data_IF_419883951280
#
_entry.id   IF_419883951280
#
_cell.length_a   1.000
_cell.length_b   1.000
_cell.length_c   1.000
_cell.angle_alpha   90.00
_cell.angle_beta   90.00
_cell.angle_gamma   90.00
#
_symmetry.space_group_name_H-M   'P 1'
#
loop_
_entity.id
_entity.type
_entity.pdbx_description
1 polymer ?
#
# COMPACT_ATOMS: atom_id res chain seq x y z
N UNK A 1 0.24 -5.01 -24.86
CA UNK A 1 0.12 -5.78 -23.84
C UNK A 1 -0.44 -4.49 -22.61
N UNK A 2 -2.03 -4.79 -22.70
CA UNK A 2 -2.36 -3.82 -21.98
C UNK A 2 -2.05 -3.63 -20.46
N UNK A 3 -2.60 -2.86 -20.10
CA UNK A 3 -2.00 -2.27 -18.25
C UNK A 3 -3.32 -2.91 -17.80
N UNK A 4 -3.35 -3.55 -16.52
CA UNK A 4 -4.75 -4.01 -15.70
C UNK A 4 -5.30 -3.03 -15.38
N UNK A 5 -6.88 -2.67 -15.74
CA UNK A 5 -7.66 -2.00 -15.47
C UNK A 5 -8.12 -1.80 -13.58
N UNK A 6 -7.60 -0.92 -13.25
CA UNK A 6 -7.92 -0.62 -12.00
C UNK A 6 -8.43 0.39 -11.06
N UNK A 7 -9.78 0.07 -10.79
CA UNK A 7 -10.47 1.27 -10.40
C UNK A 7 -10.64 0.99 -8.94
N UNK A 8 -10.60 2.44 -8.25
CA UNK A 8 -11.73 2.33 -6.97
C UNK A 8 -13.23 1.14 -7.03
N UNK A 9 -13.20 0.43 -5.85
CA UNK A 9 -14.50 -0.19 -5.89
C UNK A 9 -15.56 1.57 -5.68
N UNK A 10 -16.59 1.09 -5.89
CA UNK A 10 -17.54 2.22 -5.75
C UNK A 10 -19.09 1.08 -4.58
N UNK A 11 -20.10 2.33 -4.02
CA UNK A 11 -21.04 1.68 -3.59
C UNK A 11 -22.08 1.73 -4.56
N UNK A 12 -23.18 1.72 -3.83
CA UNK A 12 -24.50 1.74 -4.72
C UNK A 12 -25.07 3.37 -5.28
N UNK A 13 -24.46 4.19 -4.45
CA UNK A 13 -24.60 5.73 -4.69
C UNK A 13 -23.30 6.23 -5.25
N UNK A 14 -22.77 5.20 -5.63
CA UNK A 14 -21.43 5.79 -6.57
C UNK A 14 -19.89 6.84 -5.93
N UNK A 15 -20.30 6.29 -4.21
CA UNK A 15 -19.26 6.96 -3.31
C UNK A 15 -17.87 5.98 -3.67
N UNK A 16 -16.75 7.07 -2.98
CA UNK A 16 -15.31 5.20 -3.13
C UNK A 16 -16.00 4.02 -1.88
N UNK A 17 -15.59 2.90 -1.91
CA UNK A 17 -15.72 2.26 -0.76
C UNK A 17 -14.28 2.19 0.44
N UNK A 18 -14.71 3.01 1.42
CA UNK A 18 -13.67 3.51 1.97
C UNK A 18 -14.09 3.66 4.03
N UNK A 19 -13.57 3.14 4.69
CA UNK A 19 -13.80 2.67 5.84
C UNK A 19 -12.44 3.32 6.43
N UNK A 20 -12.43 4.17 7.73
CA UNK A 20 -11.66 4.66 8.66
C UNK A 20 -12.06 4.65 9.65
N UNK A 21 -10.50 3.94 10.86
CA UNK A 21 -10.83 3.56 12.27
C UNK A 21 -9.57 4.30 13.00
N UNK A 22 -10.00 4.81 14.29
CA UNK A 22 -9.34 5.44 14.80
C UNK A 22 -9.06 5.21 16.39
N UNK A 23 -7.75 4.75 17.20
CA UNK A 23 -6.65 5.14 16.84
C UNK A 23 -6.02 4.28 15.81
N UNK A 24 -4.75 4.60 14.90
CA UNK A 24 -3.72 4.10 14.56
C UNK A 24 -3.54 2.61 15.16
N UNK A 25 -2.91 1.75 14.53
CA UNK A 25 -2.46 0.23 14.58
C UNK A 25 -1.59 0.28 15.90
N UNK A 26 -0.48 1.38 15.87
CA UNK A 26 0.68 1.44 17.15
C UNK A 26 0.11 2.10 18.19
N UNK A 27 -1.14 1.75 18.26
CA UNK A 27 -1.86 2.70 19.72
C UNK A 27 -1.53 0.73 20.67
N UNK A 28 -1.68 -0.13 20.06
CA UNK A 28 -2.19 -1.87 20.12
C UNK A 28 -0.76 -1.81 20.85
N UNK A 29 0.39 -1.06 20.93
CA UNK A 29 2.17 -1.94 21.20
C UNK A 29 2.26 -2.65 22.65
N UNK A 30 0.94 -2.22 23.32
CA UNK A 30 0.78 -2.88 24.78
C UNK A 30 -0.19 -3.45 25.17
N UNK A 31 -0.59 -3.80 23.64
CA UNK A 31 -2.05 -5.20 24.22
C UNK A 31 -2.15 -5.83 22.29
N UNK A 32 -1.32 -6.44 22.22
CA UNK A 32 -0.91 -6.85 20.93
C UNK A 32 -1.59 -7.74 20.23
N UNK A 33 -2.24 -9.04 21.28
CA UNK A 33 -3.23 -9.64 20.92
C UNK A 33 -4.68 -8.93 20.75
N UNK A 34 -4.96 -7.76 20.37
CA UNK A 34 -6.39 -6.91 20.28
C UNK A 34 -6.45 -6.03 18.42
N UNK A 35 -4.73 -6.50 18.11
CA UNK A 35 -4.91 -6.00 16.96
C UNK A 35 -5.16 -6.72 15.83
N UNK A 36 -5.79 -7.94 15.91
CA UNK A 36 -6.15 -8.54 14.72
C UNK A 36 -7.84 -8.30 14.67
N UNK A 37 -8.77 -8.00 15.88
CA UNK A 37 -10.03 -7.64 16.16
C UNK A 37 -9.84 -6.25 16.09
N UNK A 38 -8.84 -5.23 16.16
CA UNK A 38 -9.21 -4.22 15.55
C UNK A 38 -9.33 -3.87 14.62
N UNK A 39 -8.39 -4.60 13.47
CA UNK A 39 -8.78 -4.82 11.49
C UNK A 39 -9.78 -5.41 11.06
N UNK A 40 -10.77 -6.02 12.13
CA UNK A 40 -11.51 -6.96 11.56
C UNK A 40 -12.93 -6.18 11.02
N UNK A 41 -13.26 -5.24 11.66
CA UNK A 41 -14.22 -4.46 11.46
C UNK A 41 -14.38 -3.69 9.82
N UNK A 42 -12.83 -3.16 9.63
CA UNK A 42 -12.35 -3.12 8.04
C UNK A 42 -12.87 -4.09 7.16
N UNK A 43 -11.90 -5.29 7.39
CA UNK A 43 -11.82 -6.31 6.63
C UNK A 43 -13.95 -6.84 6.48
N UNK A 44 -14.49 -6.68 7.56
CA UNK A 44 -16.09 -6.72 7.37
C UNK A 44 -16.56 -6.32 6.36
N UNK A 45 -16.57 -4.43 6.59
CA UNK A 45 -17.06 -3.59 5.50
C UNK A 45 -15.91 -3.73 4.12
N UNK A 46 -15.04 -4.43 3.91
CA UNK A 46 -14.97 -4.64 2.60
C UNK A 46 -15.25 -5.96 1.80
N UNK A 47 -15.46 -6.74 2.37
CA UNK A 47 -16.06 -7.61 1.98
C UNK A 47 -17.97 -8.04 1.71
N UNK A 48 -18.28 -6.90 2.34
CA UNK A 48 -19.68 -6.87 1.73
C UNK A 48 -19.76 -6.15 -0.09
N UNK A 49 -18.60 -5.23 -0.33
CA UNK A 49 -18.73 -5.37 -1.67
C UNK A 49 -17.78 -6.13 -2.66
N UNK A 50 -17.32 -7.40 -2.06
CA UNK A 50 -16.68 -8.45 -3.23
C UNK A 50 -17.91 -9.28 -3.19
N UNK A 51 -18.03 -9.55 -4.36
CA UNK A 51 -19.05 -10.55 -4.57
C UNK A 51 -18.23 -12.09 -3.86
N UNK A 52 -19.37 -12.79 -3.19
CA UNK A 52 -18.76 -14.08 -2.61
C UNK A 52 -17.67 -15.29 -3.32
N UNK A 53 -17.92 -15.17 -4.58
CA UNK A 53 -17.60 -16.12 -4.92
C UNK A 53 -15.67 -15.59 -5.36
N UNK A 54 -15.78 -14.63 -5.56
CA UNK A 54 -14.47 -13.65 -5.21
C UNK A 54 -13.43 -13.81 -4.19
N UNK A 55 -14.78 -13.63 -3.02
CA UNK A 55 -13.95 -13.69 -1.31
C UNK A 55 -12.81 -13.83 -1.28
N UNK A 56 -12.58 -16.01 -1.68
CA UNK A 56 -11.53 -16.69 -1.61
C UNK A 56 -10.12 -16.44 -2.68
N UNK A 57 -10.06 -15.27 -3.61
CA UNK A 57 -9.50 -14.91 -4.43
C UNK A 57 -8.76 -13.12 -4.68
N UNK A 58 -9.21 -12.33 -3.30
CA UNK A 58 -9.48 -11.57 -3.29
C UNK A 58 -8.04 -11.04 -2.19
N UNK A 59 -6.69 -11.06 -2.58
CA UNK A 59 -5.73 -10.38 -1.78
C UNK A 59 -5.75 -9.48 -0.93
N UNK A 60 -5.83 -9.30 0.77
CA UNK A 60 -5.44 -8.46 1.38
C UNK A 60 -3.90 -7.56 1.76
N UNK A 61 -4.13 -6.63 1.69
CA UNK A 61 -2.70 -6.01 1.20
C UNK A 61 -2.94 -4.87 3.04
N UNK A 62 -2.12 -5.33 4.19
CA UNK A 62 -1.90 -4.97 5.38
C UNK A 62 -0.66 -3.89 5.14
N UNK A 63 -0.02 -2.94 5.06
CA UNK A 63 1.24 -1.74 5.00
C UNK A 63 0.99 -0.60 5.91
N UNK A 64 1.89 -1.03 7.07
CA UNK A 64 1.77 -0.01 8.38
C UNK A 64 3.09 0.63 8.06
N UNK A 65 2.49 1.77 8.43
CA UNK A 65 3.85 2.86 7.90
C UNK A 65 4.26 4.03 8.66
N UNK A 66 4.72 5.13 9.03
CA UNK A 66 5.29 5.99 10.09
C UNK A 66 5.05 5.30 11.97
N UNK A 67 3.76 5.30 12.04
CA UNK A 67 3.61 5.22 13.62
C UNK A 67 3.84 3.96 13.81
N UNK A 68 3.96 3.09 12.65
CA UNK A 68 4.04 1.33 13.21
C UNK A 68 5.74 1.39 13.60
N UNK A 69 6.70 1.93 12.65
CA UNK A 69 8.03 2.36 12.68
C UNK A 69 8.59 2.78 13.85
N UNK A 70 7.39 3.77 14.45
CA UNK A 70 7.63 4.42 16.18
C UNK A 70 7.83 3.23 17.08
N UNK A 71 6.84 2.10 16.92
CA UNK A 71 6.79 1.80 17.87
C UNK A 71 7.73 0.40 18.53
N UNK A 72 8.37 -0.05 19.34
CA UNK A 72 9.82 -0.66 19.52
C UNK A 72 9.65 -2.58 18.95
N UNK A 73 10.58 -2.84 18.57
CA UNK A 73 10.80 -3.94 17.42
C UNK A 73 10.07 -4.93 18.33
N UNK A 74 10.05 -5.37 19.58
CA UNK A 74 9.29 -6.41 19.92
C UNK A 74 8.00 -5.99 19.90
N UNK A 75 7.54 -5.35 20.27
CA UNK A 75 6.15 -5.28 20.02
C UNK A 75 5.12 -5.13 18.72
N UNK A 76 6.01 -4.42 17.66
CA UNK A 76 5.87 -4.49 16.62
C UNK A 76 5.82 -5.90 15.97
N UNK A 77 6.80 -7.12 16.41
CA UNK A 77 6.93 -8.35 15.83
C UNK A 77 5.68 -8.61 16.81
N UNK A 78 5.27 -8.74 17.56
CA UNK A 78 4.14 -9.33 18.23
C UNK A 78 3.18 -8.77 17.82
N UNK A 79 2.56 -7.56 17.58
CA UNK A 79 1.58 -6.98 16.53
C UNK A 79 1.20 -7.68 15.29
N UNK A 80 1.92 -7.49 14.17
CA UNK A 80 2.61 -8.57 13.35
C UNK A 80 2.21 -10.09 13.34
N UNK A 81 2.74 -10.75 14.54
CA UNK A 81 2.44 -12.29 14.74
C UNK A 81 1.10 -12.41 14.86
N UNK A 82 0.16 -11.46 15.90
CA UNK A 82 -1.24 -11.58 16.21
C UNK A 82 -2.03 -11.12 14.74
N UNK A 83 -1.81 -10.64 13.83
CA UNK A 83 -2.16 -10.19 12.78
C UNK A 83 -2.34 -11.30 11.70
N UNK A 84 -1.20 -11.99 11.33
CA UNK A 84 -0.78 -13.13 10.64
C UNK A 84 -1.10 -14.54 11.12
N UNK A 85 -1.34 -14.67 12.46
CA UNK A 85 -2.24 -15.88 13.15
C UNK A 85 -3.80 -15.94 12.72
N UNK A 86 -3.97 -14.53 13.44
CA UNK A 86 -5.68 -14.72 13.51
C UNK A 86 -6.41 -14.39 12.23
N UNK A 87 -5.97 -13.34 11.85
CA UNK A 87 -6.62 -12.84 10.47
C UNK A 87 -6.98 -13.60 9.39
N UNK A 88 -6.20 -14.44 8.60
CA UNK A 88 -6.72 -15.85 7.83
C UNK A 88 -7.76 -16.50 8.67
N UNK A 89 -8.21 -16.67 9.95
CA UNK A 89 -9.15 -17.36 10.46
C UNK A 89 -10.60 -16.48 10.48
N UNK A 90 -10.30 -15.03 10.72
CA UNK A 90 -11.66 -14.33 10.83
C UNK A 90 -12.20 -14.01 9.54
N UNK A 91 -11.40 -13.75 8.08
CA UNK A 91 -11.87 -13.82 6.59
C UNK A 91 -11.73 -14.32 5.56
N UNK A 92 -12.71 -14.21 4.63
CA UNK A 92 -12.79 -15.60 3.88
C UNK A 92 -11.79 -15.14 2.75
N UNK A 93 -11.19 -13.73 2.78
CA UNK A 93 -10.15 -13.22 2.16
C UNK A 93 -9.17 -14.08 2.15
N UNK A 94 -8.05 -13.23 1.18
CA UNK A 94 -6.40 -14.22 0.94
C UNK A 94 -5.54 -12.84 1.86
N UNK A 95 -5.20 -14.23 2.66
CA UNK A 95 -4.20 -13.64 3.77
C UNK A 95 -2.72 -14.46 3.54
N UNK A 96 -2.17 -12.93 3.01
CA UNK A 96 -0.97 -13.59 2.75
C UNK A 96 0.06 -13.44 3.62
N UNK A 97 0.94 -13.68 3.81
CA UNK A 97 1.98 -13.16 5.64
C UNK A 97 2.76 -12.13 4.59
N UNK A 98 3.12 -12.29 3.11
CA UNK A 98 4.24 -11.37 2.95
C UNK A 98 3.58 -9.72 2.50
N UNK A 99 2.33 -9.79 2.85
CA UNK A 99 1.65 -8.87 2.73
C UNK A 99 0.60 -8.11 3.58
N UNK A 100 1.24 -8.61 4.48
CA UNK A 100 0.96 -7.98 5.89
C UNK A 100 2.31 -7.64 6.61
N UNK A 101 3.25 -5.88 6.46
CA UNK A 101 4.18 -5.62 6.64
C UNK A 101 4.65 -4.22 7.30
N UNK A 102 5.50 -3.62 8.05
CA UNK A 102 5.62 -2.21 8.22
C UNK A 102 6.42 -2.16 6.96
N UNK A 103 5.67 -1.16 6.12
CA UNK A 103 7.13 -0.37 4.95
C UNK A 103 7.64 0.24 5.37
N UNK A 104 9.03 0.58 4.53
CA UNK A 104 9.41 2.00 4.74
C UNK A 104 9.02 2.97 4.40
N UNK A 105 9.28 4.05 4.57
CA UNK A 105 8.80 5.39 3.62
C UNK A 105 9.35 5.93 2.44
N UNK A 106 10.43 4.65 2.32
CA UNK A 106 10.92 4.97 0.63
C UNK A 106 9.48 4.20 -0.33
N UNK A 107 9.14 3.19 0.23
CA UNK A 107 8.04 2.37 -0.37
C UNK A 107 7.02 2.86 -0.50
N UNK A 108 6.65 3.57 0.28
CA UNK A 108 5.68 4.61 0.53
C UNK A 108 5.06 5.66 -0.55
N UNK A 109 6.52 6.61 -0.72
CA UNK A 109 6.62 7.27 -1.44
C UNK A 109 6.37 6.77 -3.22
N UNK A 110 7.26 5.57 -3.03
CA UNK A 110 7.52 4.75 -4.29
C UNK A 110 5.71 4.79 -5.19
N UNK A 111 5.05 3.70 -3.88
CA UNK A 111 3.77 3.27 -4.30
C UNK A 111 2.94 4.54 -4.89
N UNK A 112 2.54 5.57 -4.01
CA UNK A 112 2.18 6.72 -4.11
C UNK A 112 2.92 7.20 -5.55
N UNK A 113 3.81 7.69 -6.19
CA UNK A 113 4.55 7.31 -7.50
C UNK A 113 3.55 6.68 -8.16
N UNK A 114 3.59 5.42 -8.23
CA UNK A 114 3.16 4.45 -9.15
C UNK A 114 1.61 4.85 -9.43
N UNK A 115 0.92 4.99 -8.08
CA UNK A 115 -0.38 5.41 -8.23
C UNK A 115 -0.94 6.72 -8.95
N UNK A 116 -0.18 7.91 -8.58
CA UNK A 116 0.05 8.88 -9.44
C UNK A 116 -0.09 9.12 -10.58
N UNK A 117 0.82 8.23 -10.76
CA UNK A 117 1.30 8.23 -12.67
C UNK A 117 0.42 7.39 -13.62
N UNK A 118 0.16 6.01 -12.27
CA UNK A 118 -1.70 5.52 -13.27
C UNK A 118 -2.54 6.00 -13.65
N UNK A 119 -2.84 6.73 -12.58
CA UNK A 119 -3.88 7.57 -12.61
C UNK A 119 -4.02 8.68 -14.20
N UNK A 120 -2.74 9.07 -14.01
CA UNK A 120 -2.68 9.82 -15.21
C UNK A 120 -2.10 9.52 -16.27
N UNK A 121 -1.89 7.91 -16.63
CA UNK A 121 -2.16 7.44 -17.69
C UNK A 121 -0.91 7.39 -18.21
N UNK A 122 0.01 8.13 -17.64
CA UNK A 122 1.98 8.26 -17.58
C UNK A 122 2.55 7.11 -18.21
N UNK A 123 2.09 5.24 -17.77
CA UNK A 123 2.64 4.51 -18.49
C UNK A 123 1.81 4.02 -19.22
N UNK A 124 1.56 4.44 -19.99
CA UNK A 124 0.52 4.06 -21.33
C UNK A 124 1.47 4.00 -22.65
N UNK A 125 1.94 3.30 -23.16
CA UNK A 125 2.79 3.18 -24.26
C UNK A 125 1.79 3.62 -25.47
N UNK A 126 2.29 4.47 -26.13
CA UNK A 126 1.74 5.32 -27.51
C UNK A 126 2.79 4.55 -28.57
N UNK A 127 1.80 4.04 -29.16
CA UNK A 127 2.72 3.13 -30.80
C UNK A 127 3.49 2.11 -30.42
N UNK A 128 3.59 1.59 -29.67
CA UNK A 128 4.44 0.21 -29.62
C UNK A 128 6.27 -0.06 -29.36
N UNK A 129 6.31 0.94 -29.55
CA UNK A 129 7.84 1.47 -29.28
C UNK A 129 7.96 1.74 -27.28
N UNK A 130 9.09 1.25 -26.91
CA UNK A 130 9.24 1.73 -25.79
C UNK A 130 9.72 3.09 -25.82
N UNK A 131 10.17 3.81 -26.78
CA UNK A 131 10.80 5.04 -26.76
C UNK A 131 10.11 6.08 -26.42
N UNK A 132 8.86 6.05 -26.26
CA UNK A 132 7.79 7.62 -26.10
C UNK A 132 6.86 6.77 -25.60
N UNK A 133 7.26 7.11 -23.86
CA UNK A 133 6.26 7.43 -22.66
C UNK A 133 6.08 8.54 -22.24
N UNK A 134 5.12 8.98 -21.99
CA UNK A 134 5.12 10.40 -21.60
C UNK A 134 5.69 10.53 -20.27
N UNK A 135 6.25 12.09 -20.25
CA UNK A 135 7.04 12.47 -18.79
C UNK A 135 6.06 11.93 -17.54
N UNK A 136 6.46 11.46 -16.23
CA UNK A 136 6.42 10.82 -15.41
C UNK A 136 6.17 12.79 -14.25
N UNK A 137 4.91 12.30 -13.32
CA UNK A 137 4.71 13.77 -12.64
C UNK A 137 5.84 13.35 -10.85
N UNK A 138 6.34 14.17 -10.92
CA UNK A 138 6.57 13.83 -9.24
C UNK A 138 5.28 13.76 -8.01
N UNK A 139 5.84 13.61 -6.97
CA UNK A 139 4.60 13.05 -6.07
C UNK A 139 5.31 13.42 -4.37
N UNK A 140 5.00 14.78 -3.63
CA UNK A 140 4.74 14.60 -2.78
C UNK A 140 4.20 14.15 -1.57
N UNK A 141 4.06 13.35 -0.75
CA UNK A 141 3.24 13.04 0.60
C UNK A 141 3.72 13.77 1.81
N UNK A 142 2.91 14.13 2.67
CA UNK A 142 3.06 14.74 4.04
C UNK A 142 2.05 13.91 5.00
N UNK A 143 2.43 13.11 5.71
CA UNK A 143 1.61 12.20 6.72
C UNK A 143 2.26 13.27 8.10
N UNK A 144 1.58 12.30 9.36
CA UNK A 144 1.68 12.80 10.39
C UNK A 144 2.89 12.80 11.27
N UNK A 145 3.35 11.52 10.59
CA UNK A 145 5.18 11.45 11.13
C UNK A 145 5.68 11.21 10.20
N UNK A 146 5.95 11.58 9.01
CA UNK A 146 6.80 11.47 7.72
C UNK A 146 6.39 11.81 7.00
N UNK A 147 7.57 12.79 5.52
CA UNK A 147 7.25 13.17 4.22
C UNK A 147 7.90 12.41 3.22
N UNK A 148 7.30 12.28 2.72
CA UNK A 148 7.87 11.35 1.16
C UNK A 148 7.69 12.34 -0.28
N UNK A 149 9.13 12.38 -0.81
CA UNK A 149 9.21 13.28 -2.20
C UNK A 149 9.95 11.76 -3.55
N UNK A 150 9.10 12.05 -4.25
CA UNK A 150 9.30 10.36 -5.58
C UNK A 150 9.13 11.15 -7.02
N UNK A 151 10.44 10.70 -6.98
CA UNK A 151 10.16 11.53 -9.14
C UNK A 151 11.38 10.52 -9.97
N UNK A 152 10.54 10.23 -10.90
CA UNK A 152 11.45 10.13 -11.82
C UNK A 152 12.90 10.88 -12.37
N UNK A 153 14.00 9.85 -11.81
CA UNK A 153 15.71 10.32 -12.61
C UNK A 153 15.49 10.39 -14.54
N UNK A 154 16.50 11.01 -14.76
CA UNK A 154 16.96 10.94 -16.11
C UNK A 154 17.89 10.15 -16.01
N UNK A 155 18.11 9.22 -17.04
CA UNK A 155 19.16 7.82 -16.95
C UNK A 155 20.75 8.41 -17.22
N UNK A 156 20.54 9.57 -16.90
CA UNK A 156 22.14 10.18 -16.98
C UNK A 156 22.48 11.17 -15.76
N UNK A 157 21.19 11.25 -14.42
CA UNK A 157 21.44 12.03 -13.79
C UNK A 157 21.55 10.93 -12.84
N UNK A 158 22.96 11.21 -11.55
CA UNK A 158 23.81 10.09 -10.87
C UNK A 158 23.75 11.12 -9.52
N UNK A 159 22.16 11.52 -9.28
CA UNK A 159 21.84 12.16 -8.16
C UNK A 159 22.00 11.60 -6.79
N UNK A 160 23.41 11.32 -6.02
CA UNK A 160 23.18 11.04 -4.77
C UNK A 160 23.25 11.63 -3.51
N UNK A 161 22.48 11.63 -2.31
CA UNK A 161 22.54 12.39 -0.96
C UNK A 161 22.02 11.13 0.46
N UNK A 162 22.69 11.48 1.12
CA UNK A 162 22.28 10.67 2.63
C UNK A 162 20.80 10.18 2.56
N UNK A 163 19.80 11.02 2.60
CA UNK A 163 18.43 11.16 2.57
C UNK A 163 17.61 10.46 0.79
N UNK A 164 18.39 10.32 0.34
CA UNK A 164 17.89 10.01 -1.50
C UNK A 164 18.74 8.06 -2.00
N UNK A 165 17.55 7.81 -1.82
CA UNK A 165 17.84 6.31 -2.45
C UNK A 165 17.27 6.63 -3.99
N UNK A 166 18.06 5.85 -4.57
CA UNK A 166 17.79 5.75 -5.98
C UNK A 166 17.02 3.92 -6.68
N UNK A 167 16.03 3.95 -6.90
CA UNK A 167 15.37 2.44 -7.19
C UNK A 167 15.32 2.42 -8.40
N UNK A 168 15.92 1.42 -9.08
CA UNK A 168 16.15 0.76 -10.58
C UNK A 168 14.81 0.25 -10.55
N UNK A 169 14.11 1.05 -11.74
CA UNK A 169 12.95 -0.18 -12.27
C UNK A 169 12.35 -0.31 -13.14
N UNK A 170 13.47 -0.92 -13.41
CA UNK A 170 14.29 -1.58 -15.19
C UNK A 170 13.91 -2.62 -14.64
N UNK A 171 13.40 -3.98 -14.74
CA UNK A 171 14.12 -5.18 -15.05
C UNK A 171 15.17 -5.57 -16.51
N UNK A 172 16.28 -6.05 -16.08
CA UNK A 172 17.35 -6.37 -17.82
C UNK A 172 16.45 -7.66 -18.34
#
# INVERSE_FOLDING_TARGET
KELIDIAPALDHLNNHVVKKVYPGLSSFQDRPDKAAEYIKPLLDYAAQFIPFEKLPYTPVFLLATAGMRLVPEKQQAAILTDLHTKLPQMTPMQIMKEHIRVIEGKWEGIYSWIAVNYILGKFKIKNGTLTSRPDTVGMIDMGGASMQIAFEMPPKDEFRSENVENVLSACH
#
